data_IF_363523071814
#
_entry.id   IF_363523071814
#
_cell.length_a   1.000
_cell.length_b   1.000
_cell.length_c   1.000
_cell.angle_alpha   90.00
_cell.angle_beta   90.00
_cell.angle_gamma   90.00
#
_symmetry.space_group_name_H-M   'P 1'
#
loop_
_entity.id
_entity.type
_entity.pdbx_description
1 polymer ?
#
# COMPACT_ATOMS: atom_id res chain seq x y z
N UNK A 1 12.00 -14.79 -16.22
CA UNK A 1 11.43 -14.94 -15.01
C UNK A 1 11.12 -13.51 -14.57
N UNK A 2 10.34 -12.76 -15.19
CA UNK A 2 11.23 -11.48 -14.94
C UNK A 2 9.74 -10.28 -14.20
N UNK A 3 8.86 -10.88 -14.07
CA UNK A 3 7.31 -10.05 -13.33
C UNK A 3 6.73 -10.49 -11.79
N UNK A 4 7.98 -11.48 -11.12
CA UNK A 4 6.76 -11.73 -9.78
C UNK A 4 8.00 -10.52 -8.94
N UNK A 5 8.81 -9.83 -8.68
CA UNK A 5 8.71 -9.15 -7.81
C UNK A 5 8.21 -7.91 -8.15
N UNK A 6 8.17 -7.23 -9.23
CA UNK A 6 7.45 -5.87 -9.44
C UNK A 6 5.66 -6.00 -9.40
N UNK A 7 5.30 -7.64 -9.07
CA UNK A 7 3.72 -7.80 -8.59
C UNK A 7 4.05 -7.67 -6.67
N UNK A 8 5.44 -8.37 -6.03
CA UNK A 8 5.56 -7.84 -4.65
C UNK A 8 5.22 -6.17 -4.41
N UNK A 9 6.34 -5.67 -5.29
CA UNK A 9 5.97 -4.18 -4.92
C UNK A 9 4.85 -3.66 -4.86
N UNK A 10 4.42 -3.68 -5.63
CA UNK A 10 2.45 -3.49 -5.74
C UNK A 10 1.79 -4.29 -4.93
N UNK A 11 2.07 -5.50 -4.24
CA UNK A 11 1.04 -6.14 -3.51
C UNK A 11 1.21 -5.54 -2.09
N UNK A 12 2.24 -4.86 -1.51
CA UNK A 12 2.33 -3.87 -0.12
C UNK A 12 1.27 -3.22 -0.57
N UNK A 13 0.78 -2.41 -1.60
CA UNK A 13 -0.25 -1.42 -1.32
C UNK A 13 -1.46 -1.88 -1.35
N UNK A 14 -2.03 -3.47 -1.31
CA UNK A 14 -3.30 -3.88 -1.75
C UNK A 14 -3.84 -4.36 -0.53
N UNK A 15 -3.35 -4.31 0.81
CA UNK A 15 -3.85 -4.89 2.01
C UNK A 15 -4.21 -3.69 2.87
N UNK A 16 -5.52 -3.49 2.36
CA UNK A 16 -6.59 -2.56 2.98
C UNK A 16 -7.77 -3.50 3.31
N UNK A 17 -8.54 -4.57 4.12
CA UNK A 17 -9.72 -4.26 4.68
C UNK A 17 -10.01 -5.69 5.35
N UNK A 18 -10.19 -4.96 6.89
CA UNK A 18 -10.58 -5.13 8.14
C UNK A 18 -11.17 -6.63 8.59
N UNK A 19 -10.55 -7.14 9.88
CA UNK A 19 -11.06 -8.12 11.32
C UNK A 19 -11.35 -6.84 12.19
N UNK A 20 -12.31 -7.31 13.15
CA UNK A 20 -13.02 -8.84 13.70
C UNK A 20 -14.36 -8.31 14.09
N UNK A 21 -14.91 -9.47 14.25
CA UNK A 21 -16.42 -9.41 15.48
C UNK A 21 -16.53 -11.36 15.24
N UNK A 22 -16.93 -11.58 16.75
CA UNK A 22 -17.73 -12.58 17.38
C UNK A 22 -18.78 -12.30 18.44
N UNK A 23 -19.77 -13.32 17.90
CA UNK A 23 -19.92 -14.06 19.65
C UNK A 23 -21.03 -15.21 18.62
N UNK A 24 -20.83 -16.43 18.92
CA UNK A 24 -20.61 -16.90 20.85
C UNK A 24 -21.79 -18.31 20.98
N UNK A 25 -21.16 -19.32 22.06
CA UNK A 25 -22.13 -19.94 22.66
C UNK A 25 -21.41 -21.27 23.50
N UNK A 26 -21.39 -21.45 24.44
CA UNK A 26 -21.54 -22.84 25.43
C UNK A 26 -20.78 -24.12 25.22
N UNK A 27 -20.25 -24.64 26.03
CA UNK A 27 -20.47 -25.39 26.95
C UNK A 27 -20.15 -25.95 28.60
N UNK A 28 -20.44 -27.26 28.86
CA UNK A 28 -20.96 -27.19 30.31
C UNK A 28 -20.12 -27.46 31.12
N UNK A 29 -20.12 -27.02 32.48
CA UNK A 29 -19.56 -27.31 34.19
C UNK A 29 -19.39 -28.61 34.46
N UNK A 30 -18.30 -29.09 35.16
CA UNK A 30 -18.49 -30.53 36.18
C UNK A 30 -17.13 -30.10 36.83
N UNK A 31 -17.40 -29.81 38.04
CA UNK A 31 -16.34 -29.93 39.50
C UNK A 31 -15.69 -30.73 39.32
N UNK A 32 -14.06 -30.23 39.76
CA UNK A 32 -13.19 -31.26 40.39
C UNK A 32 -12.20 -30.51 41.25
N UNK A 33 -12.46 -29.89 42.01
CA UNK A 33 -11.90 -29.14 43.14
C UNK A 33 -11.40 -30.25 44.48
N UNK A 34 -10.35 -31.05 44.39
CA UNK A 34 -10.06 -31.36 45.61
C UNK A 34 -8.31 -31.68 45.09
N UNK A 35 -8.32 -31.99 43.72
CA UNK A 35 -6.68 -32.20 43.57
C UNK A 35 -5.37 -30.68 43.30
N UNK A 36 -6.05 -30.06 43.73
CA UNK A 36 -5.62 -28.62 43.13
C UNK A 36 -4.46 -27.84 44.17
N UNK A 37 -5.33 -28.19 45.45
CA UNK A 37 -3.89 -27.00 46.01
C UNK A 37 -2.07 -27.26 46.22
N UNK A 38 -2.61 -28.78 46.32
CA UNK A 38 -0.90 -28.99 46.13
C UNK A 38 -0.07 -29.13 45.02
N UNK A 39 -0.79 -28.95 43.66
CA UNK A 39 -0.17 -29.05 42.33
C UNK A 39 -0.69 -27.33 42.36
N UNK A 40 -1.08 -26.38 42.51
CA UNK A 40 -0.92 -24.92 42.18
C UNK A 40 0.25 -24.43 43.14
N UNK A 41 0.54 -24.76 43.91
CA UNK A 41 1.73 -24.95 44.52
C UNK A 41 3.30 -24.95 43.78
N UNK A 42 3.01 -25.72 43.13
CA UNK A 42 4.26 -26.67 42.27
C UNK A 42 4.44 -25.91 40.97
N UNK A 43 3.11 -25.49 39.93
CA UNK A 43 2.46 -25.10 39.61
C UNK A 43 2.82 -23.61 39.14
N UNK A 44 2.87 -22.66 40.60
CA UNK A 44 3.16 -21.33 40.67
C UNK A 44 4.73 -21.29 40.83
N UNK A 45 5.79 -22.68 41.44
CA UNK A 45 7.18 -22.14 40.96
C UNK A 45 7.63 -22.59 40.22
N UNK A 46 7.08 -23.49 39.35
CA UNK A 46 7.28 -23.91 37.94
C UNK A 46 6.94 -22.35 36.71
N UNK A 47 6.00 -21.48 36.96
CA UNK A 47 5.26 -20.32 36.19
C UNK A 47 6.23 -19.56 36.57
N UNK A 48 6.63 -19.16 37.99
CA UNK A 48 7.29 -18.07 38.51
C UNK A 48 9.17 -18.31 37.73
N UNK A 49 9.42 -19.62 38.17
CA UNK A 49 10.63 -19.77 37.30
C UNK A 49 11.12 -19.93 35.66
N UNK A 50 9.76 -20.34 35.07
CA UNK A 50 9.48 -20.41 33.55
C UNK A 50 9.39 -18.99 32.69
N UNK A 51 8.72 -18.51 33.80
CA UNK A 51 8.63 -16.71 33.13
C UNK A 51 10.02 -16.05 33.35
N UNK A 52 11.30 -16.59 33.46
CA UNK A 52 12.49 -16.16 33.41
C UNK A 52 13.33 -17.13 32.74
N UNK A 53 12.99 -18.45 32.18
CA UNK A 53 14.01 -19.17 31.07
C UNK A 53 13.38 -19.21 29.72
N UNK A 54 12.28 -18.48 29.10
CA UNK A 54 11.85 -18.61 27.66
C UNK A 54 11.85 -16.82 27.32
N UNK A 55 12.58 -16.08 27.59
CA UNK A 55 12.25 -14.87 27.53
C UNK A 55 13.89 -14.00 26.52
N UNK A 56 14.24 -15.10 25.30
CA UNK A 56 15.16 -14.93 24.37
C UNK A 56 14.49 -15.14 23.10
N UNK A 57 14.32 -14.01 22.33
CA UNK A 57 14.21 -14.08 20.83
C UNK A 57 12.63 -14.27 20.36
N UNK A 58 11.85 -13.92 21.27
CA UNK A 58 10.71 -13.90 20.40
C UNK A 58 10.27 -11.93 19.91
N UNK A 59 9.69 -11.85 19.54
CA UNK A 59 9.35 -9.74 18.86
C UNK A 59 8.13 -10.27 19.22
N UNK A 60 7.63 -9.08 19.53
CA UNK A 60 6.25 -8.04 20.31
C UNK A 60 5.52 -7.84 19.20
N UNK A 61 4.35 -7.66 19.07
CA UNK A 61 3.70 -7.23 17.82
C UNK A 61 4.02 -5.37 18.14
N UNK A 62 4.65 -4.93 18.57
CA UNK A 62 4.99 -2.91 18.20
C UNK A 62 6.12 -3.62 17.82
N UNK A 63 7.24 -4.69 17.86
CA UNK A 63 8.50 -4.75 17.08
C UNK A 63 7.96 -5.05 15.64
N UNK A 64 7.08 -5.55 14.94
CA UNK A 64 6.66 -5.47 14.07
C UNK A 64 5.92 -4.28 13.07
N UNK A 65 4.88 -3.63 14.22
CA UNK A 65 4.56 -2.42 13.58
C UNK A 65 5.59 -1.24 13.17
N UNK A 66 6.85 -1.28 13.83
CA UNK A 66 7.98 -0.25 14.46
C UNK A 66 8.46 -1.28 12.75
N UNK A 67 9.20 -1.61 12.64
CA UNK A 67 9.56 -2.61 11.10
C UNK A 67 8.78 -1.90 10.27
N UNK A 68 7.43 -2.37 10.31
CA UNK A 68 6.75 -1.91 9.00
C UNK A 68 7.17 -0.69 8.45
N UNK A 69 6.40 0.59 9.24
CA UNK A 69 6.78 1.86 9.23
C UNK A 69 8.40 2.03 9.15
N UNK A 70 9.30 1.86 9.44
CA UNK A 70 10.33 1.70 8.59
C UNK A 70 10.48 1.44 7.09
N UNK A 71 10.15 0.15 6.51
CA UNK A 71 9.82 -0.39 5.66
C UNK A 71 9.22 0.40 4.62
N UNK A 72 8.20 1.31 5.60
CA UNK A 72 7.22 2.14 4.34
C UNK A 72 7.24 3.16 4.34
N UNK A 73 8.22 4.08 5.42
CA UNK A 73 8.97 5.25 4.87
C UNK A 73 10.33 5.13 4.21
N UNK A 74 11.16 4.48 4.44
CA UNK A 74 12.61 4.04 3.95
C UNK A 74 12.45 3.61 2.38
N UNK A 75 11.98 2.51 2.07
CA UNK A 75 11.81 1.26 1.03
C UNK A 75 11.23 1.68 0.10
N UNK A 76 10.24 1.87 0.57
CA UNK A 76 8.40 2.22 0.05
C UNK A 76 8.80 3.69 -0.71
N UNK A 77 8.15 4.75 0.12
CA UNK A 77 7.97 5.74 0.18
C UNK A 77 9.12 6.45 -0.39
N UNK A 78 10.84 6.81 0.68
CA UNK A 78 11.59 7.02 0.36
C UNK A 78 12.42 6.94 -0.99
N UNK A 79 11.71 5.55 -1.66
CA UNK A 79 12.19 5.17 -3.00
C UNK A 79 11.40 5.97 -4.29
N UNK A 80 10.00 5.59 -4.02
CA UNK A 80 9.04 5.47 -5.27
C UNK A 80 8.89 7.37 -5.50
N UNK A 81 8.79 7.84 -3.78
CA UNK A 81 9.03 9.20 -4.15
C UNK A 81 10.09 10.22 -3.81
N UNK A 82 10.86 10.71 -4.09
CA UNK A 82 10.41 11.56 -5.67
C UNK A 82 10.52 11.03 -7.01
N UNK A 83 11.08 9.58 -7.21
CA UNK A 83 11.87 8.81 -8.17
C UNK A 83 10.74 8.93 -9.40
N UNK A 84 9.89 8.22 -9.14
CA UNK A 84 8.22 8.14 -9.70
C UNK A 84 7.80 9.45 -10.39
N UNK A 85 8.17 10.56 -9.83
CA UNK A 85 7.01 11.99 -10.29
C UNK A 85 7.89 12.56 -11.63
N UNK A 86 7.12 12.60 -12.72
CA UNK A 86 7.65 12.64 -13.94
C UNK A 86 7.29 14.20 -13.94
N UNK A 87 8.52 15.20 -13.80
CA UNK A 87 8.67 16.80 -13.85
C UNK A 87 8.87 17.05 -15.20
N UNK A 88 8.97 16.35 -16.53
CA UNK A 88 8.95 16.94 -17.37
C UNK A 88 7.87 16.36 -18.26
N UNK A 89 7.67 15.38 -18.39
CA UNK A 89 5.92 15.10 -19.41
C UNK A 89 4.72 15.14 -18.61
N UNK A 90 5.05 15.14 -17.28
CA UNK A 90 3.63 14.82 -16.28
C UNK A 90 3.71 13.46 -15.80
N UNK A 91 2.30 13.66 -14.65
CA UNK A 91 2.17 12.10 -14.19
C UNK A 91 3.49 11.12 -13.52
N UNK A 92 3.67 10.65 -13.40
CA UNK A 92 4.03 9.03 -12.62
C UNK A 92 4.67 8.07 -13.76
N UNK A 93 5.92 7.84 -13.43
CA UNK A 93 6.70 6.82 -14.07
C UNK A 93 6.90 5.57 -13.53
N UNK A 94 7.05 4.53 -14.28
CA UNK A 94 6.65 3.17 -13.56
C UNK A 94 7.80 2.35 -13.72
N UNK A 95 8.74 2.77 -15.10
CA UNK A 95 9.85 1.29 -15.07
C UNK A 95 10.78 1.29 -14.69
N UNK A 96 11.26 0.98 -13.71
CA UNK A 96 12.91 1.23 -13.24
C UNK A 96 13.83 0.10 -13.39
N UNK A 97 15.03 -0.24 -13.62
CA UNK A 97 15.72 -1.18 -13.52
C UNK A 97 15.95 -1.74 -12.26
N UNK A 98 16.92 -2.87 -12.00
CA UNK A 98 16.80 -2.86 -10.20
C UNK A 98 17.59 -2.36 -9.71
N UNK A 99 18.62 -1.28 -10.09
CA UNK A 99 19.41 -0.26 -9.74
C UNK A 99 18.57 1.06 -9.46
N UNK A 100 17.21 1.02 -9.69
CA UNK A 100 16.56 2.03 -9.40
C UNK A 100 17.03 2.76 -10.56
N UNK A 101 17.89 2.99 -11.77
CA UNK A 101 18.07 4.13 -12.47
C UNK A 101 16.90 3.36 -13.42
N UNK A 102 16.03 4.75 -14.14
CA UNK A 102 14.81 4.95 -15.22
C UNK A 102 15.04 4.13 -16.11
N UNK A 103 14.36 3.23 -16.76
CA UNK A 103 14.90 2.69 -17.64
C UNK A 103 14.07 3.31 -19.16
N UNK A 104 13.31 2.47 -19.53
CA UNK A 104 13.19 2.78 -21.35
C UNK A 104 11.52 2.81 -20.90
N UNK A 105 11.10 3.99 -21.21
CA UNK A 105 9.53 3.93 -20.86
C UNK A 105 8.90 3.45 -22.12
N UNK A 106 7.60 2.81 -21.68
CA UNK A 106 6.48 2.21 -22.71
C UNK A 106 5.19 3.19 -22.65
N UNK A 107 5.45 4.43 -22.00
CA UNK A 107 4.05 5.23 -21.97
C UNK A 107 3.73 5.13 -20.47
N UNK A 108 2.36 6.13 -20.16
CA UNK A 108 2.07 6.30 -18.74
C UNK A 108 0.36 5.37 -18.94
N UNK A 109 0.25 4.93 -18.32
CA UNK A 109 -1.32 4.30 -18.31
C UNK A 109 -2.23 4.69 -17.00
N UNK A 110 -3.45 4.68 -17.12
CA UNK A 110 -4.43 5.06 -16.20
C UNK A 110 -4.08 4.46 -14.77
N UNK A 111 -4.31 2.94 -14.51
CA UNK A 111 -4.09 2.36 -13.31
C UNK A 111 -3.16 2.77 -12.22
N UNK A 112 -1.94 2.70 -13.10
CA UNK A 112 -0.60 3.52 -11.86
C UNK A 112 -0.62 4.64 -11.74
N UNK A 113 -1.39 5.59 -12.53
CA UNK A 113 -1.28 7.36 -12.39
C UNK A 113 -2.10 7.12 -11.24
N UNK A 114 -3.71 6.96 -11.68
CA UNK A 114 -4.81 6.71 -10.08
C UNK A 114 -3.96 6.30 -9.29
N UNK A 115 -3.58 5.24 -8.95
CA UNK A 115 -2.66 4.69 -7.59
C UNK A 115 -1.76 5.47 -7.44
N UNK A 116 -0.57 5.40 -7.61
CA UNK A 116 0.28 6.76 -7.00
C UNK A 116 -0.30 8.25 -6.62
N UNK A 117 -1.48 8.27 -7.60
CA UNK A 117 -2.12 9.83 -6.56
C UNK A 117 -2.90 9.12 -5.57
N UNK A 118 -3.46 8.00 -5.26
CA UNK A 118 -4.20 7.56 -4.45
C UNK A 118 -3.33 7.33 -3.03
N UNK A 119 -1.71 6.44 -3.50
CA UNK A 119 -1.27 6.67 -2.75
C UNK A 119 -0.86 8.11 -1.80
N UNK A 120 -0.70 9.10 -2.38
CA UNK A 120 0.00 10.62 -2.13
C UNK A 120 -1.12 10.68 -1.37
N UNK A 121 -2.23 10.90 -1.66
CA UNK A 121 -3.62 11.17 -0.79
C UNK A 121 -3.58 10.66 0.33
N UNK A 122 -3.18 9.09 -0.06
CA UNK A 122 -3.42 8.39 1.56
C UNK A 122 -2.56 8.43 2.68
N UNK A 123 -1.20 9.18 2.03
CA UNK A 123 0.20 9.40 3.47
C UNK A 123 -0.34 10.67 3.92
N UNK A 124 -1.20 11.25 2.77
CA UNK A 124 -1.66 13.28 3.34
C UNK A 124 -2.46 13.17 5.04
N UNK A 125 -3.13 12.15 4.50
CA UNK A 125 -4.36 11.63 5.51
C UNK A 125 -3.88 10.66 6.67
N UNK A 126 -3.15 9.91 6.72
CA UNK A 126 -2.53 9.53 7.68
C UNK A 126 -1.43 9.75 8.50
N UNK A 127 -0.86 10.53 7.77
CA UNK A 127 0.82 10.83 8.20
C UNK A 127 0.93 12.14 7.92
N UNK A 128 0.47 13.20 8.95
CA UNK A 128 0.00 14.84 8.50
C UNK A 128 1.62 15.46 8.48
N UNK A 129 2.49 14.65 9.59
CA UNK A 129 3.96 14.81 9.36
C UNK A 129 4.66 14.96 8.09
N UNK A 130 4.35 14.49 6.60
CA UNK A 130 4.32 14.44 5.22
C UNK A 130 3.64 15.39 4.62
N UNK A 131 2.59 16.06 4.79
CA UNK A 131 1.73 16.61 4.33
C UNK A 131 2.03 17.55 3.17
N UNK A 132 3.56 18.23 3.68
CA UNK A 132 3.74 19.29 2.98
C UNK A 132 4.79 18.88 1.69
N UNK A 133 4.66 17.88 1.87
CA UNK A 133 6.21 16.87 0.84
C UNK A 133 4.98 16.13 -0.16
N UNK A 134 4.12 15.61 0.45
CA UNK A 134 3.04 14.81 -0.90
C UNK A 134 1.61 15.65 -1.07
N UNK A 135 1.25 16.98 -0.68
CA UNK A 135 0.15 17.67 -1.17
C UNK A 135 0.75 18.24 -2.77
N UNK A 136 1.92 18.65 -3.15
CA UNK A 136 2.44 18.53 -4.32
C UNK A 136 1.88 17.46 -5.71
N UNK A 137 2.78 16.41 -5.01
CA UNK A 137 2.17 14.85 -6.00
C UNK A 137 0.98 14.85 -6.03
N UNK A 138 0.11 14.82 -4.94
CA UNK A 138 -1.54 14.49 -5.30
C UNK A 138 -1.96 15.87 -6.35
N UNK A 139 -1.35 17.31 -6.36
CA UNK A 139 -1.76 18.21 -7.44
C UNK A 139 -1.35 17.84 -8.93
N UNK A 140 0.40 17.39 -9.32
CA UNK A 140 0.35 16.81 -10.40
C UNK A 140 -0.51 15.36 -10.22
N UNK A 141 -0.47 14.15 -9.85
CA UNK A 141 -1.14 13.42 -10.22
C UNK A 141 -2.54 13.72 -10.85
N UNK A 142 -3.22 14.44 -10.07
CA UNK A 142 -4.75 14.97 -10.40
C UNK A 142 -4.49 15.94 -11.58
N UNK A 143 -3.30 16.68 -11.71
CA UNK A 143 -3.23 17.56 -12.83
C UNK A 143 -3.53 16.59 -14.09
N UNK A 144 -1.99 15.43 -14.48
CA UNK A 144 -1.87 14.21 -15.15
C UNK A 144 -3.30 13.49 -15.82
N UNK A 145 -4.11 13.02 -14.42
CA UNK A 145 -5.31 12.64 -14.59
C UNK A 145 -6.49 13.14 -15.76
N UNK A 146 -6.69 14.50 -14.87
CA UNK A 146 -7.83 15.16 -15.82
C UNK A 146 -7.51 16.08 -16.73
N UNK A 147 -6.15 16.69 -17.49
CA UNK A 147 -5.34 17.09 -18.19
C UNK A 147 -5.52 16.14 -19.43
N UNK A 148 -4.64 15.18 -18.99
CA UNK A 148 -3.78 14.61 -20.20
C UNK A 148 -4.31 13.15 -20.15
N UNK A 149 -4.55 12.18 -19.33
CA UNK A 149 -5.45 10.66 -19.23
C UNK A 149 -6.81 10.85 -19.35
N UNK A 150 -7.85 11.96 -19.20
CA UNK A 150 -9.20 11.77 -19.53
C UNK A 150 -9.14 12.57 -21.18
N UNK A 151 -10.11 11.69 -21.44
CA UNK A 151 -10.81 11.60 -22.81
C UNK A 151 -11.74 13.32 -22.78
N UNK A 152 -11.30 13.93 -23.70
CA UNK A 152 -12.23 15.68 -23.31
C UNK A 152 -13.12 15.30 -24.29
N UNK A 153 -13.52 14.44 -25.49
CA UNK A 153 -14.44 14.31 -26.23
C UNK A 153 -15.42 13.26 -25.79
N UNK A 154 -14.91 11.97 -25.51
CA UNK A 154 -15.68 11.50 -24.73
C UNK A 154 -16.00 10.65 -23.43
N UNK A 155 -15.14 11.88 -22.82
CA UNK A 155 -15.17 11.05 -20.96
C UNK A 155 -14.40 9.77 -21.04
N UNK A 156 -14.51 9.43 -19.54
CA UNK A 156 -13.33 7.91 -19.53
C UNK A 156 -11.96 8.80 -19.15
N UNK A 157 -10.86 7.56 -18.58
CA UNK A 157 -9.88 7.45 -18.74
C UNK A 157 -9.06 6.85 -20.09
N UNK A 158 -8.06 7.07 -20.90
CA UNK A 158 -7.64 6.43 -21.91
C UNK A 158 -7.04 5.20 -20.88
N UNK A 159 -6.78 3.91 -21.44
CA UNK A 159 -5.93 2.64 -20.75
C UNK A 159 -4.55 3.24 -20.70
N UNK A 160 -4.10 3.56 -21.68
CA UNK A 160 -2.95 4.44 -21.57
C UNK A 160 -2.40 5.58 -22.80
N UNK A 161 -1.46 6.27 -22.57
CA UNK A 161 -0.48 6.90 -23.68
C UNK A 161 0.74 7.36 -23.65
N UNK A 162 1.44 7.69 -24.94
CA UNK A 162 2.48 7.51 -24.91
C UNK A 162 3.05 8.97 -23.68
N UNK A 163 4.74 9.18 -23.30
CA UNK A 163 5.21 10.38 -23.04
C UNK A 163 4.57 11.79 -23.34
N UNK A 164 4.56 11.47 -24.27
CA UNK A 164 3.75 13.13 -25.63
C UNK A 164 2.44 13.26 -25.09
N UNK A 165 1.86 12.56 -23.99
CA UNK A 165 -0.21 12.33 -23.92
C UNK A 165 -0.59 11.80 -25.11
N UNK A 166 0.03 11.16 -26.04
CA UNK A 166 -0.61 10.89 -27.48
C UNK A 166 -1.15 9.25 -27.55
N UNK A 167 -2.28 8.70 -27.67
CA UNK A 167 -2.73 7.37 -27.94
C UNK A 167 -1.15 7.00 -29.09
N UNK A 168 -1.08 5.54 -28.37
CA UNK A 168 0.08 5.01 -28.61
C UNK A 168 -0.44 3.57 -29.46
N UNK A 169 0.11 2.82 -30.25
CA UNK A 169 0.00 1.37 -30.38
C UNK A 169 -0.27 0.71 -29.82
N UNK A 170 0.36 0.66 -28.69
CA UNK A 170 0.36 -0.31 -27.66
C UNK A 170 -0.95 0.08 -26.57
N UNK A 171 -1.26 0.52 -26.21
CA UNK A 171 -2.40 1.78 -25.92
C UNK A 171 -3.88 1.44 -26.46
N UNK A 172 -3.72 1.56 -27.59
CA UNK A 172 -5.32 2.24 -28.51
C UNK A 172 -6.03 2.83 -28.34
N UNK A 173 -7.50 3.69 -28.24
CA UNK A 173 -7.92 4.44 -28.06
C UNK A 173 -9.12 3.89 -26.81
N UNK A 174 -8.54 2.67 -26.38
CA UNK A 174 -9.57 1.69 -25.14
C UNK A 174 -9.63 2.52 -24.16
N UNK A 175 -11.02 2.27 -23.41
CA UNK A 175 -11.21 2.67 -22.11
C UNK A 175 -11.63 1.48 -21.35
N UNK A 176 -10.71 1.08 -20.33
CA UNK A 176 -10.85 -0.37 -19.61
C UNK A 176 -12.11 0.68 -18.45
N UNK A 177 -12.97 -0.36 -17.91
CA UNK A 177 -13.60 -0.01 -16.53
C UNK A 177 -12.26 0.01 -15.08
N UNK A 178 -11.95 -0.95 -15.86
CA UNK A 178 -10.12 -1.15 -14.40
C UNK A 178 -9.22 0.42 -14.76
N UNK A 179 -8.93 0.96 -15.46
CA UNK A 179 -8.52 1.36 -15.87
C UNK A 179 -8.80 3.01 -15.37
N UNK A 180 -10.33 3.11 -15.12
CA UNK A 180 -11.19 3.99 -15.20
C UNK A 180 -11.61 4.17 -13.98
N UNK A 181 -11.54 2.86 -12.62
CA UNK A 181 -12.07 2.88 -11.39
C UNK A 181 -10.68 3.39 -10.60
N UNK A 182 -9.28 2.81 -11.08
CA UNK A 182 -8.27 3.58 -10.36
C UNK A 182 -8.43 5.20 -10.75
N UNK A 183 -8.78 5.61 -12.00
CA UNK A 183 -8.61 7.04 -12.05
C UNK A 183 -9.14 7.54 -11.29
N UNK A 184 -11.16 7.08 -10.68
CA UNK A 184 -12.00 7.27 -10.29
C UNK A 184 -11.43 7.37 -8.62
N UNK A 185 -11.17 6.26 -8.11
CA UNK A 185 -10.34 6.31 -6.65
C UNK A 185 -9.02 7.03 -6.59
N UNK A 186 -7.91 7.67 -7.42
CA UNK A 186 -7.42 8.51 -6.94
C UNK A 186 -8.09 9.72 -6.86
N UNK A 187 -8.84 10.00 -7.51
CA UNK A 187 -9.47 11.40 -7.72
C UNK A 187 -10.21 11.85 -6.36
N UNK A 188 -11.22 10.41 -5.89
CA UNK A 188 -11.71 10.33 -4.40
C UNK A 188 -10.64 10.52 -3.25
N UNK A 189 -9.73 10.24 -3.12
CA UNK A 189 -8.68 9.81 -2.76
C UNK A 189 -8.39 11.39 -2.47
N UNK A 190 -8.17 12.19 -3.64
CA UNK A 190 -7.36 13.28 -3.14
C UNK A 190 -8.37 14.39 -3.14
N UNK A 191 -9.43 14.18 -3.51
CA UNK A 191 -10.43 14.99 -2.81
C UNK A 191 -10.74 15.36 -0.93
N UNK A 192 -9.80 14.68 -0.24
CA UNK A 192 -10.37 14.04 1.07
C UNK A 192 -8.82 14.90 2.06
#
# INVERSE_FOLDING_TARGET
>A
MNGLFQLMAIALICFGCASPVRPDSRCETVDYIQVSQNSHQRLADEMGTTRTRHAEGYRTSDDYLDEMDAVLRHDVLGVWFPRSVDKESGGFYSNFARDWQPARSDGKFSVFQGRMTWVAARIVIARPDLKDRFLPIIDHGMKYLSEVLWDKQHGGFFWGLDDTGKIAPQFTDGKDLYGMSFGLYGAAAAYQ
#
